data_IF_029932967000
#
_entry.id   IF_029932967000
#
_cell.length_a   1.000
_cell.length_b   1.000
_cell.length_c   1.000
_cell.angle_alpha   90.00
_cell.angle_beta   90.00
_cell.angle_gamma   90.00
#
_symmetry.space_group_name_H-M   'P 1'
#
loop_
_entity.id
_entity.type
_entity.pdbx_description
1 polymer ?
#
# COMPACT_ATOMS: atom_id res chain seq x y z
N UNK A 1 -28.46 -41.75 -2.54
CA UNK A 1 -28.39 -40.12 -3.12
C UNK A 1 -27.14 -39.45 -2.86
N UNK A 2 -25.70 -39.41 -3.39
CA UNK A 2 -24.77 -38.44 -3.05
C UNK A 2 -24.75 -36.94 -2.67
N UNK A 3 -24.72 -36.54 -1.54
CA UNK A 3 -24.27 -35.18 -0.47
C UNK A 3 -23.48 -34.79 -1.86
N UNK A 4 -24.13 -32.97 -2.34
CA UNK A 4 -23.75 -31.94 -2.93
C UNK A 4 -22.23 -32.13 -2.11
N UNK A 5 -20.81 -31.37 -3.14
CA UNK A 5 -19.91 -31.52 -2.30
C UNK A 5 -20.01 -30.31 -1.95
N UNK A 6 -18.99 -29.79 -1.06
CA UNK A 6 -18.65 -28.47 -0.43
C UNK A 6 -18.21 -27.37 -0.97
N UNK A 7 -17.86 -28.00 -2.46
CA UNK A 7 -16.93 -26.70 -3.57
C UNK A 7 -17.62 -25.76 -4.21
N UNK A 8 -18.84 -25.52 -3.95
CA UNK A 8 -19.70 -24.39 -4.51
C UNK A 8 -19.84 -23.52 -3.06
N UNK A 9 -19.65 -23.87 -2.03
CA UNK A 9 -19.85 -22.41 -0.64
C UNK A 9 -18.62 -21.97 -0.71
N UNK A 10 -17.23 -21.91 -1.27
CA UNK A 10 -16.20 -21.70 -1.67
C UNK A 10 -16.02 -19.86 -2.08
N UNK A 11 -16.72 -20.24 -3.14
CA UNK A 11 -16.71 -19.00 -4.13
C UNK A 11 -17.35 -17.78 -3.83
N UNK A 12 -17.99 -17.89 -2.51
CA UNK A 12 -18.56 -16.24 -2.20
C UNK A 12 -17.89 -16.09 -0.75
N UNK A 13 -17.05 -16.35 -0.59
CA UNK A 13 -16.55 -15.39 0.64
C UNK A 13 -14.95 -15.01 0.08
N UNK A 14 -14.51 -14.77 -0.84
CA UNK A 14 -13.03 -14.10 -1.36
C UNK A 14 -13.80 -12.40 -1.02
N UNK A 15 -13.37 -11.71 -0.62
CA UNK A 15 -12.90 -10.22 -0.21
C UNK A 15 -12.90 -9.89 -1.34
N UNK A 16 -12.81 -8.77 -2.16
CA UNK A 16 -12.17 -7.79 -3.36
C UNK A 16 -10.83 -7.62 -3.31
N UNK A 17 -10.29 -7.67 -2.21
CA UNK A 17 -8.93 -8.17 -2.43
C UNK A 17 -8.17 -8.78 -2.01
N UNK A 18 -9.05 -10.09 -1.40
CA UNK A 18 -8.22 -11.20 -2.17
C UNK A 18 -8.08 -11.38 -3.80
N UNK A 19 -8.78 -11.10 -4.68
CA UNK A 19 -9.39 -11.55 -6.08
C UNK A 19 -7.71 -10.10 -6.65
N UNK A 20 -7.67 -9.01 -5.91
CA UNK A 20 -6.62 -8.38 -6.53
C UNK A 20 -5.52 -8.61 -5.88
N UNK A 21 -5.17 -9.43 -5.22
CA UNK A 21 -3.80 -9.93 -4.97
C UNK A 21 -3.93 -11.24 -5.61
N UNK A 22 -4.73 -11.98 -5.71
CA UNK A 22 -5.03 -13.03 -7.06
C UNK A 22 -4.37 -12.87 -8.34
N UNK A 23 -4.79 -11.43 -8.94
CA UNK A 23 -4.30 -11.01 -10.15
C UNK A 23 -3.04 -9.85 -9.73
N UNK A 24 -2.79 -9.88 -9.16
CA UNK A 24 -1.18 -9.29 -8.92
C UNK A 24 0.08 -10.77 -9.02
N UNK A 25 -0.55 -11.97 -8.30
CA UNK A 25 -0.28 -13.20 -8.38
C UNK A 25 0.48 -13.38 -9.63
N UNK A 26 -0.69 -13.82 -9.90
CA UNK A 26 -0.58 -14.09 -11.68
C UNK A 26 -0.06 -13.43 -12.55
N UNK A 27 -0.19 -11.48 -12.14
CA UNK A 27 0.75 -10.90 -13.43
C UNK A 27 2.26 -10.98 -13.15
N UNK A 28 2.74 -11.33 -11.65
CA UNK A 28 4.25 -11.63 -11.41
C UNK A 28 4.87 -12.87 -12.11
N UNK A 29 3.54 -14.15 -11.56
CA UNK A 29 4.19 -15.25 -12.21
C UNK A 29 4.17 -15.38 -14.13
N UNK A 30 3.58 -14.27 -14.59
CA UNK A 30 3.26 -14.22 -16.12
C UNK A 30 4.91 -14.02 -16.96
N UNK A 31 5.15 -12.48 -15.73
CA UNK A 31 6.60 -11.75 -16.23
C UNK A 31 7.43 -12.53 -15.76
N UNK A 32 7.64 -13.53 -14.97
CA UNK A 32 8.66 -14.65 -14.95
C UNK A 32 8.73 -15.84 -15.66
N UNK A 33 7.15 -16.55 -16.29
CA UNK A 33 7.54 -17.27 -17.21
C UNK A 33 7.95 -16.17 -18.44
N UNK A 34 8.00 -15.41 -18.92
CA UNK A 34 8.34 -14.47 -20.12
C UNK A 34 9.84 -14.00 -19.72
N UNK A 35 10.34 -14.35 -18.54
CA UNK A 35 11.48 -13.86 -18.81
C UNK A 35 11.74 -12.37 -17.80
N UNK A 36 10.81 -11.61 -17.75
CA UNK A 36 10.78 -9.86 -17.85
C UNK A 36 11.44 -9.60 -15.87
N UNK A 37 12.05 -8.79 -16.51
CA UNK A 37 12.24 -8.77 -14.71
C UNK A 37 11.17 -7.80 -14.46
N UNK A 38 10.90 -8.50 -12.53
CA UNK A 38 9.87 -7.50 -11.83
C UNK A 38 10.49 -6.77 -11.13
N UNK A 39 10.98 -5.30 -10.93
CA UNK A 39 11.33 -4.49 -9.75
C UNK A 39 11.48 -4.80 -8.45
N UNK A 40 9.95 -4.65 -8.77
CA UNK A 40 8.92 -5.27 -7.62
C UNK A 40 7.78 -4.70 -7.16
N UNK A 41 7.28 -4.87 -5.67
CA UNK A 41 5.40 -4.45 -5.80
C UNK A 41 5.84 -3.43 -4.78
N UNK A 42 4.69 -2.51 -5.34
CA UNK A 42 4.14 -1.45 -4.55
C UNK A 42 2.85 -2.11 -3.92
N UNK A 43 2.36 -1.85 -2.80
CA UNK A 43 1.01 -1.44 -2.26
C UNK A 43 0.35 -0.18 -2.09
N UNK A 44 -1.09 0.21 -3.26
CA UNK A 44 -1.70 1.04 -3.02
C UNK A 44 -2.56 1.15 -2.06
N UNK A 45 -3.21 2.31 -1.75
CA UNK A 45 -4.33 2.27 -0.80
C UNK A 45 -4.14 1.66 0.53
N UNK A 46 -2.95 1.66 1.35
CA UNK A 46 -2.49 0.78 2.09
C UNK A 46 -3.26 1.75 3.66
N UNK A 47 -3.90 2.04 3.58
CA UNK A 47 -4.79 2.71 4.49
C UNK A 47 -5.12 4.35 4.08
N UNK A 48 -5.83 4.59 5.22
CA UNK A 48 -6.44 6.48 5.42
C UNK A 48 -5.71 6.82 6.67
N UNK A 49 -4.71 8.10 6.50
CA UNK A 49 -4.36 8.88 8.00
C UNK A 49 -5.55 9.82 7.99
N UNK A 50 -5.61 9.85 9.47
CA UNK A 50 -6.47 10.48 9.82
C UNK A 50 -5.53 11.70 10.98
N UNK A 51 -5.32 13.28 10.72
CA UNK A 51 -4.88 14.04 11.12
C UNK A 51 -5.61 15.14 11.51
N UNK A 52 -5.06 15.62 12.72
CA UNK A 52 -6.15 16.40 13.32
C UNK A 52 -5.24 16.83 14.75
N UNK A 53 -5.74 17.73 15.35
CA UNK A 53 -5.04 18.87 16.79
C UNK A 53 -6.10 18.42 18.22
N UNK A 54 -5.59 18.47 18.67
CA UNK A 54 -6.41 18.16 20.36
C UNK A 54 -5.00 18.78 21.53
N UNK A 55 -5.63 18.23 22.78
CA UNK A 55 -4.59 18.99 23.53
C UNK A 55 -3.20 18.49 23.41
N UNK A 56 -2.05 19.46 23.39
CA UNK A 56 -0.71 19.14 24.07
C UNK A 56 -0.33 17.61 24.57
N UNK A 57 -0.09 16.84 24.21
CA UNK A 57 0.63 15.88 25.33
C UNK A 57 -0.76 14.87 26.11
N UNK A 58 -1.80 15.01 25.04
CA UNK A 58 -2.98 13.81 26.08
C UNK A 58 -3.38 13.19 24.70
N UNK A 59 -3.91 11.41 25.17
CA UNK A 59 -4.24 11.00 24.42
C UNK A 59 -5.62 10.78 24.14
N UNK A 60 -5.96 10.79 22.76
CA UNK A 60 -7.13 10.52 21.88
C UNK A 60 -7.89 9.24 21.60
N UNK A 61 -9.10 9.07 21.52
CA UNK A 61 -9.77 7.95 21.13
C UNK A 61 -10.59 8.42 20.08
N UNK A 62 -10.77 7.85 18.55
CA UNK A 62 -11.40 8.07 17.54
C UNK A 62 -12.20 7.09 17.29
N UNK A 63 -13.37 7.27 17.19
CA UNK A 63 -14.23 6.17 16.56
C UNK A 63 -14.73 5.91 15.59
N UNK A 64 -13.73 4.62 14.75
CA UNK A 64 -13.80 4.04 13.67
C UNK A 64 -14.76 3.01 13.47
N UNK A 65 -14.86 2.94 12.14
CA UNK A 65 -16.25 2.24 11.48
C UNK A 65 -15.85 0.74 12.24
N UNK A 66 -17.31 -0.07 12.64
CA UNK A 66 -16.88 -1.41 12.43
C UNK A 66 -16.85 -1.62 14.15
N UNK A 67 -17.05 -0.35 14.85
CA UNK A 67 -16.88 -0.61 16.35
C UNK A 67 -15.58 -0.31 16.96
N UNK A 68 -14.37 0.40 16.28
CA UNK A 68 -13.17 -0.03 16.69
C UNK A 68 -13.09 1.41 17.40
N UNK A 69 -12.00 1.58 17.70
CA UNK A 69 -11.67 2.64 18.26
C UNK A 69 -10.01 2.93 17.83
N UNK A 70 -9.53 3.77 17.35
CA UNK A 70 -8.66 4.24 17.69
C UNK A 70 -7.25 4.88 18.51
N UNK A 71 -6.06 4.85 19.03
CA UNK A 71 -5.79 5.83 19.55
C UNK A 71 -4.41 6.76 19.29
N UNK A 72 -4.46 7.82 19.36
CA UNK A 72 -3.16 8.44 19.54
C UNK A 72 -2.66 9.30 20.58
N UNK A 73 -1.69 9.62 20.34
CA UNK A 73 -1.10 10.61 21.45
C UNK A 73 -0.49 12.27 20.47
N UNK A 74 -1.07 13.32 20.97
CA UNK A 74 -0.76 14.06 20.86
C UNK A 74 0.55 14.69 20.86
N UNK A 75 1.39 15.09 19.59
CA UNK A 75 2.54 15.91 20.37
C UNK A 75 2.60 17.14 21.08
N UNK A 76 3.29 17.91 21.59
CA UNK A 76 3.63 19.08 22.12
C UNK A 76 3.20 20.12 21.49
N UNK A 77 2.89 20.56 20.25
CA UNK A 77 1.46 21.15 19.51
C UNK A 77 0.58 21.07 19.50
N UNK A 78 0.13 20.18 19.75
CA UNK A 78 -1.21 19.26 20.03
C UNK A 78 -1.37 18.41 18.80
N UNK A 79 -0.57 18.29 17.65
CA UNK A 79 -0.76 17.37 16.58
C UNK A 79 -1.09 15.92 17.00
N UNK A 80 -1.87 15.12 16.42
CA UNK A 80 -1.99 14.21 16.10
C UNK A 80 -1.62 12.85 14.49
N UNK A 81 -1.49 12.25 14.09
CA UNK A 81 -1.64 11.38 13.28
C UNK A 81 -1.55 10.04 13.70
N UNK A 82 -2.98 9.52 12.90
CA UNK A 82 -3.29 7.94 13.22
C UNK A 82 -3.65 7.38 12.06
N UNK A 83 -3.17 6.57 11.57
CA UNK A 83 -4.09 5.47 10.46
C UNK A 83 -4.81 4.24 10.68
N UNK A 84 -6.08 4.43 9.64
CA UNK A 84 -7.11 3.64 10.08
C UNK A 84 -7.00 2.71 8.35
N UNK A 85 -6.44 1.42 9.27
CA UNK A 85 -6.90 0.11 8.33
C UNK A 85 -8.09 0.04 7.15
N UNK A 86 -8.41 0.40 6.41
CA UNK A 86 -9.28 0.45 5.74
C UNK A 86 -9.91 -1.00 4.74
N UNK A 87 -8.31 -0.94 4.30
CA UNK A 87 -7.79 -2.44 3.05
C UNK A 87 -7.14 -3.36 3.50
N UNK A 88 -7.36 -4.00 4.43
CA UNK A 88 -6.32 -5.38 4.73
C UNK A 88 -5.21 -4.99 4.57
N UNK A 89 -4.69 -4.46 5.51
CA UNK A 89 -2.85 -4.14 5.27
C UNK A 89 -1.68 -5.28 4.90
N UNK A 90 -0.71 -5.03 4.02
CA UNK A 90 0.22 -6.13 4.30
C UNK A 90 0.11 -7.12 2.84
N UNK A 91 -0.79 -7.02 2.26
CA UNK A 91 -0.76 -7.97 1.12
C UNK A 91 0.00 -7.64 -0.06
N UNK A 92 0.52 -6.52 -0.32
CA UNK A 92 1.75 -6.67 -0.97
C UNK A 92 2.94 -6.73 -0.32
N UNK A 93 3.13 -6.28 0.66
CA UNK A 93 4.56 -7.50 1.32
C UNK A 93 4.19 -8.38 1.44
N UNK A 94 3.71 -9.22 1.88
CA UNK A 94 3.58 -10.57 1.38
C UNK A 94 3.50 -11.23 0.18
N UNK A 95 2.80 -10.72 -0.67
CA UNK A 95 2.94 -11.11 -2.61
C UNK A 95 4.81 -11.51 -2.78
N UNK A 96 5.25 -9.49 -2.42
CA UNK A 96 6.45 -9.69 -2.53
C UNK A 96 7.69 -10.72 -2.25
N UNK A 97 7.35 -11.19 -1.00
CA UNK A 97 8.28 -12.12 -0.06
C UNK A 97 7.88 -13.20 -0.80
N UNK A 98 6.85 -13.98 -0.79
CA UNK A 98 6.31 -14.86 -1.61
C UNK A 98 6.59 -15.27 -2.61
N UNK A 99 7.27 -14.00 -3.76
CA UNK A 99 7.52 -14.56 -5.17
C UNK A 99 9.35 -14.26 -5.07
N UNK A 100 9.95 -13.61 -4.30
CA UNK A 100 11.11 -13.42 -3.76
C UNK A 100 11.82 -12.02 -4.83
N UNK A 101 10.28 -11.48 -4.43
CA UNK A 101 10.94 -9.49 -5.03
C UNK A 101 10.95 -8.70 -4.17
N UNK A 102 11.97 -7.31 -4.27
CA UNK A 102 11.65 -6.30 -3.41
C UNK A 102 10.10 -5.99 -3.42
N UNK A 103 9.78 -5.85 -2.03
CA UNK A 103 8.70 -4.38 -1.58
C UNK A 103 9.14 -2.83 -2.04
N UNK A 104 8.15 -2.48 -2.84
CA UNK A 104 9.05 -1.24 -2.85
C UNK A 104 8.57 -0.07 -1.92
N UNK A 105 7.40 -0.29 -1.16
CA UNK A 105 6.59 0.42 -0.48
C UNK A 105 5.37 0.37 -0.57
N UNK A 106 4.89 1.39 0.22
CA UNK A 106 3.11 1.13 0.16
C UNK A 106 2.86 2.64 0.43
N UNK A 107 1.56 2.79 -0.50
CA UNK A 107 0.92 4.42 -1.14
C UNK A 107 -0.09 4.57 -0.20
N UNK A 108 -0.38 5.62 0.46
CA UNK A 108 -1.85 5.87 1.81
C UNK A 108 -2.67 5.77 0.92
N UNK A 109 -4.15 5.28 0.93
CA UNK A 109 -5.55 6.20 0.19
C UNK A 109 -5.81 7.59 0.75
N UNK A 110 -5.71 8.55 -0.10
CA UNK A 110 -5.62 10.15 -0.20
C UNK A 110 -6.87 10.42 -0.80
N UNK A 111 -7.75 10.85 -0.78
CA UNK A 111 -8.35 11.75 -1.63
C UNK A 111 -8.83 12.51 -2.09
N UNK A 112 -7.04 13.31 -2.07
CA UNK A 112 -6.78 14.54 -2.70
C UNK A 112 -5.98 14.09 -3.91
N UNK A 113 -5.85 12.74 -3.81
CA UNK A 113 -5.67 12.51 -5.70
C UNK A 113 -6.73 12.65 -6.69
N UNK A 114 -7.87 12.21 -5.89
CA UNK A 114 -9.14 12.28 -6.84
C UNK A 114 -9.47 13.80 -7.13
N UNK A 115 -9.40 14.35 -6.18
CA UNK A 115 -9.75 16.02 -6.10
C UNK A 115 -8.66 16.52 -7.67
N UNK A 116 -7.24 16.33 -7.43
CA UNK A 116 -6.22 16.91 -7.79
C UNK A 116 -6.53 16.40 -9.28
N UNK A 117 -6.93 15.28 -9.75
CA UNK A 117 -6.92 14.72 -11.20
C UNK A 117 -7.89 15.59 -11.88
N UNK A 118 -9.02 15.73 -10.92
CA UNK A 118 -10.03 16.89 -11.51
C UNK A 118 -9.48 18.15 -11.97
N UNK A 119 -9.04 18.64 -11.10
CA UNK A 119 -8.61 20.23 -10.92
C UNK A 119 -6.98 19.82 -11.91
N UNK A 120 -6.58 19.01 -12.40
CA UNK A 120 -5.27 19.21 -13.23
C UNK A 120 -4.32 19.86 -12.14
N UNK A 121 -4.08 19.26 -11.01
CA UNK A 121 -3.16 19.50 -10.05
C UNK A 121 -2.14 18.75 -8.97
N UNK A 122 -1.57 18.48 -9.47
CA UNK A 122 -0.92 17.10 -8.80
C UNK A 122 -0.25 16.84 -7.29
N UNK A 123 -1.26 15.98 -6.66
CA UNK A 123 -1.39 16.06 -5.02
C UNK A 123 0.13 16.15 -4.54
N UNK A 124 1.39 15.40 -5.37
CA UNK A 124 2.58 15.33 -4.63
C UNK A 124 2.92 17.25 -4.94
N UNK A 125 2.36 17.70 -5.78
CA UNK A 125 3.33 19.07 -5.54
C UNK A 125 2.77 20.08 -5.11
N UNK A 126 1.22 19.98 -4.79
CA UNK A 126 0.93 20.88 -4.03
C UNK A 126 1.02 20.81 -2.32
N UNK A 127 1.08 19.27 -1.89
CA UNK A 127 1.14 19.10 -0.63
C UNK A 127 2.73 18.50 -0.43
N UNK A 128 3.88 18.60 -0.77
CA UNK A 128 5.14 17.99 -0.91
C UNK A 128 5.43 17.54 0.39
N UNK A 129 5.05 18.51 1.58
CA UNK A 129 5.24 17.25 3.28
C UNK A 129 4.07 16.51 3.42
N UNK A 130 2.77 16.16 2.86
CA UNK A 130 1.86 15.40 3.13
C UNK A 130 2.37 14.07 3.11
N UNK A 131 2.02 12.95 3.99
CA UNK A 131 2.32 11.53 3.81
C UNK A 131 2.05 10.80 2.83
N UNK A 132 1.31 11.24 1.54
CA UNK A 132 1.50 11.01 0.24
C UNK A 132 2.62 11.27 -0.82
N UNK A 133 3.29 12.48 -0.32
CA UNK A 133 4.29 12.95 -1.24
C UNK A 133 5.66 12.37 -0.34
N UNK A 134 5.67 11.72 0.99
CA UNK A 134 6.58 11.12 1.35
C UNK A 134 6.71 10.25 1.28
N UNK A 135 5.34 8.96 0.59
CA UNK A 135 5.09 7.45 0.66
C UNK A 135 5.83 7.77 -0.76
N UNK A 136 5.23 8.52 -2.16
CA UNK A 136 5.85 8.60 -3.38
C UNK A 136 7.18 8.54 -3.47
N UNK A 137 7.80 9.63 -2.86
CA UNK A 137 9.09 9.95 -2.57
C UNK A 137 10.08 8.82 -2.59
N UNK A 138 9.64 7.74 -1.57
CA UNK A 138 10.38 6.78 -0.84
C UNK A 138 10.62 5.66 -1.78
N UNK A 139 9.13 5.15 -2.72
CA UNK A 139 8.89 4.25 -3.76
C UNK A 139 9.16 4.39 -4.76
N UNK A 140 9.69 6.17 -5.18
CA UNK A 140 10.76 6.21 -6.15
C UNK A 140 12.05 6.07 -6.14
N UNK A 141 12.52 6.22 -4.74
CA UNK A 141 14.01 5.99 -4.62
C UNK A 141 14.36 4.70 -4.16
N UNK A 142 13.25 3.44 -3.77
CA UNK A 142 13.77 2.04 -3.61
C UNK A 142 13.78 1.53 -5.41
N UNK A 143 13.16 2.43 -6.64
CA UNK A 143 12.60 1.81 -7.89
C UNK A 143 13.95 2.32 -8.64
N UNK A 144 14.96 3.96 -8.11
CA UNK A 144 15.76 4.12 -8.79
C UNK A 144 16.78 3.41 -7.94
N UNK A 145 17.20 2.92 -6.61
CA UNK A 145 17.86 1.71 -6.11
C UNK A 145 18.26 0.49 -6.83
N UNK A 146 16.62 -0.28 -7.27
CA UNK A 146 17.10 -1.19 -7.94
C UNK A 146 17.55 -1.47 -9.42
N UNK A 147 17.12 -0.05 -9.87
CA UNK A 147 17.98 0.45 -11.31
C UNK A 147 19.17 0.13 -11.19
N UNK A 148 19.90 1.54 -10.30
CA UNK A 148 20.99 1.58 -10.29
C UNK A 148 22.29 -0.20 -9.86
N UNK A 149 21.26 -0.91 -9.23
CA UNK A 149 21.62 -2.15 -8.60
C UNK A 149 21.86 -3.63 -9.43
N UNK A 150 20.57 -3.06 -10.64
CA UNK A 150 20.80 -4.06 -11.67
C UNK A 150 21.97 -3.43 -12.88
N UNK A 151 22.26 -2.19 -13.30
CA UNK A 151 23.26 -1.64 -13.97
C UNK A 151 24.49 -2.23 -13.50
N UNK A 152 24.63 -2.32 -12.04
CA UNK A 152 26.26 -2.46 -11.42
C UNK A 152 26.65 -4.12 -11.76
N UNK A 153 25.59 -4.49 -11.81
CA UNK A 153 25.54 -6.41 -11.90
C UNK A 153 25.57 -6.69 -13.22
N UNK A 154 25.16 -5.83 -14.60
CA UNK A 154 25.53 -5.88 -16.03
C UNK A 154 26.95 -5.74 -16.47
N UNK A 155 28.18 -4.92 -15.23
CA UNK A 155 29.65 -4.60 -15.80
C UNK A 155 29.97 -5.65 -15.76
N UNK A 156 29.72 -6.57 -15.07
CA UNK A 156 30.66 -7.73 -14.77
C UNK A 156 30.90 -9.25 -15.98
N UNK A 157 30.17 -8.87 -17.13
CA UNK A 157 30.61 -9.38 -18.14
C UNK A 157 31.90 -8.66 -19.00
N UNK A 158 33.20 -8.78 -18.77
CA UNK A 158 34.27 -9.61 -19.89
C UNK A 158 35.16 -10.51 -18.91
#
# INVERSE_FOLDING_TARGET
TPTPSSAASDVYKRQPQDVALLDSRKSISFASSLKVPVLGVVENMSGYTIQGKGTPDSDIEIAAPAGRTLRATCDDEGRFSVTLDIFKEGGGRSTAEEFGVPFLGALPFDPGFVRGGDDGVHRIVSEPEGASATAFSHVVASIQSQLDGASSSSLEII
#
